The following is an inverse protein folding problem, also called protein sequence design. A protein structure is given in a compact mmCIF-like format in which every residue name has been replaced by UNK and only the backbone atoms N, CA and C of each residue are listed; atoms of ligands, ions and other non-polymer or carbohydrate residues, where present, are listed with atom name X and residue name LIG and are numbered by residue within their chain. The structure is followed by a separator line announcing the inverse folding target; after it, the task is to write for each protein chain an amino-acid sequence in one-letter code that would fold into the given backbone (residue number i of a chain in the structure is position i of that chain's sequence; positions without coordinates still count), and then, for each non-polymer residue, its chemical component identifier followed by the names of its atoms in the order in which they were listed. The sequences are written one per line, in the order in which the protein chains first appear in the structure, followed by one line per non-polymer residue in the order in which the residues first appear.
data_IF_235484317255
#
_entry.id   IF_235484317255
#
_cell.length_a   1.000
_cell.length_b   1.000
_cell.length_c   1.000
_cell.angle_alpha   90.00
_cell.angle_beta   90.00
_cell.angle_gamma   90.00
#
_symmetry.space_group_name_H-M   'P 1'
#
loop_
_entity.id
_entity.type
_entity.pdbx_description
1 polymer ?
#
# COMPACT_ATOMS: atom_id res chain seq x y z
N UNK A 1 16.40 1.21 -3.22
CA UNK A 1 16.14 -0.39 -3.93
C UNK A 1 15.36 -1.62 -2.24
N UNK A 2 14.11 -1.38 -2.38
CA UNK A 2 13.44 -2.03 -1.27
C UNK A 2 14.25 -3.45 -0.65
N UNK A 3 14.60 -3.80 0.35
CA UNK A 3 15.49 -4.56 0.94
C UNK A 3 14.77 -5.30 2.14
N UNK A 4 14.33 -6.28 1.73
CA UNK A 4 13.50 -7.32 3.14
C UNK A 4 14.38 -7.95 4.26
N UNK A 5 14.08 -8.08 4.75
CA UNK A 5 14.66 -9.12 6.16
C UNK A 5 14.40 -10.57 5.94
N UNK A 6 15.21 -11.40 6.01
CA UNK A 6 15.17 -12.80 5.68
C UNK A 6 14.47 -13.47 6.91
N UNK A 7 13.63 -14.22 6.99
CA UNK A 7 13.07 -14.92 8.13
C UNK A 7 13.76 -15.58 8.60
N UNK A 8 14.87 -16.26 8.01
CA UNK A 8 15.47 -17.23 8.33
C UNK A 8 17.05 -16.85 9.69
N UNK A 9 17.10 -16.23 8.41
CA UNK A 9 18.99 -15.45 9.26
C UNK A 9 18.53 -14.01 10.12
N UNK A 10 17.64 -12.99 9.71
CA UNK A 10 17.62 -11.85 9.80
C UNK A 10 18.15 -10.68 9.31
N UNK A 11 19.15 -11.23 8.01
CA UNK A 11 20.01 -10.50 7.03
C UNK A 11 19.45 -9.59 6.42
N UNK A 12 19.61 -8.52 5.38
CA UNK A 12 19.24 -8.33 4.50
C UNK A 12 19.46 -9.04 3.38
N UNK A 13 17.96 -9.17 2.35
CA UNK A 13 17.86 -10.18 1.31
C UNK A 13 17.54 -8.59 0.15
N UNK A 14 18.04 -9.49 -0.77
CA UNK A 14 17.69 -8.49 -2.20
C UNK A 14 16.84 -9.12 -3.12
N UNK A 15 15.59 -8.42 -3.41
CA UNK A 15 14.85 -8.49 -4.47
C UNK A 15 15.15 -8.97 -5.88
N UNK A 16 14.83 -10.19 -6.39
CA UNK A 16 15.49 -10.30 -7.63
C UNK A 16 14.30 -10.27 -8.51
N UNK A 17 13.14 -10.94 -8.28
CA UNK A 17 12.14 -10.81 -8.99
C UNK A 17 10.85 -10.12 -8.26
N UNK A 18 9.52 -9.90 -9.20
CA UNK A 18 8.21 -9.90 -8.63
C UNK A 18 7.45 -10.24 -8.99
N UNK A 19 6.46 -10.62 -8.80
CA UNK A 19 5.25 -11.24 -9.23
C UNK A 19 3.70 -11.02 -8.85
N UNK A 20 3.23 -9.73 -9.78
CA UNK A 20 2.06 -9.72 -9.55
C UNK A 20 0.70 -10.34 -9.32
N UNK A 21 -0.05 -10.28 -7.82
CA UNK A 21 -0.91 -11.39 -7.83
C UNK A 21 -2.54 -10.36 -8.20
N UNK A 22 -2.20 -9.13 -8.10
CA UNK A 22 -3.67 -8.06 -7.78
C UNK A 22 -3.00 -6.98 -7.78
N UNK A 23 -3.84 -5.67 -7.85
CA UNK A 23 -3.82 -4.51 -7.38
C UNK A 23 -2.94 -3.99 -6.51
N UNK A 24 -3.17 -4.89 -5.22
CA UNK A 24 -2.71 -4.56 -3.69
C UNK A 24 -1.83 -5.92 -3.26
N UNK A 25 -1.51 -6.96 -4.06
CA UNK A 25 -0.63 -8.17 -3.83
C UNK A 25 0.28 -8.67 -4.53
N UNK A 26 1.87 -8.84 -4.13
CA UNK A 26 2.87 -9.03 -4.65
C UNK A 26 3.74 -9.92 -4.40
N UNK A 27 3.99 -11.17 -5.00
CA UNK A 27 5.10 -11.89 -4.39
C UNK A 27 6.14 -11.66 -4.78
N UNK A 28 7.24 -11.38 -4.01
CA UNK A 28 8.59 -10.84 -3.98
C UNK A 28 9.50 -11.69 -3.63
N UNK A 29 10.21 -12.32 -4.76
CA UNK A 29 11.15 -13.72 -4.67
C UNK A 29 12.49 -12.97 -4.17
N UNK A 30 13.62 -13.11 -3.52
CA UNK A 30 14.62 -12.77 -2.50
C UNK A 30 15.51 -13.70 -2.55
N UNK A 31 17.09 -12.89 -2.75
CA UNK A 31 17.94 -13.60 -2.38
C UNK A 31 18.92 -12.68 -1.20
N UNK A 32 19.40 -13.74 -0.79
CA UNK A 32 20.36 -12.75 0.28
C UNK A 32 21.85 -12.85 -0.49
N UNK A 33 22.27 -11.22 -0.33
CA UNK A 33 23.10 -10.12 -0.71
C UNK A 33 24.66 -11.04 -0.68
N UNK A 34 24.88 -11.56 0.43
CA UNK A 34 25.99 -12.07 1.27
C UNK A 34 25.99 -13.62 1.28
N UNK A 35 26.68 -14.44 0.40
CA UNK A 35 26.24 -15.76 -0.33
C UNK A 35 27.21 -17.04 0.37
N UNK A 36 28.49 -17.02 1.37
CA UNK A 36 29.27 -17.02 1.88
C UNK A 36 28.66 -18.51 2.50
N UNK A 37 27.47 -18.35 3.53
CA UNK A 37 27.32 -19.59 4.43
C UNK A 37 25.71 -20.00 4.12
N UNK A 38 25.04 -18.90 3.46
CA UNK A 38 24.01 -19.72 3.13
C UNK A 38 23.20 -18.78 1.76
N UNK A 39 22.94 -19.93 0.74
CA UNK A 39 22.47 -19.15 -0.46
C UNK A 39 20.51 -19.44 -0.76
N UNK A 40 20.12 -19.36 0.61
CA UNK A 40 18.94 -19.34 0.53
C UNK A 40 17.67 -18.05 -0.43
N UNK A 41 17.05 -18.47 -0.99
CA UNK A 41 16.08 -18.07 -1.80
C UNK A 41 15.10 -18.00 -0.92
N UNK A 42 13.76 -17.19 -1.02
CA UNK A 42 12.44 -16.81 -0.08
C UNK A 42 11.63 -16.13 -0.87
N UNK A 43 10.16 -16.50 -1.26
CA UNK A 43 9.59 -15.61 -1.28
C UNK A 43 8.60 -15.35 -0.54
N UNK A 44 8.21 -13.80 -0.25
CA UNK A 44 7.63 -12.98 0.73
C UNK A 44 6.20 -12.71 0.16
N UNK A 45 5.34 -12.47 0.51
CA UNK A 45 4.02 -12.35 -0.05
C UNK A 45 3.46 -10.61 0.84
N UNK A 46 3.79 -9.47 -0.30
CA UNK A 46 3.56 -8.02 0.28
C UNK A 46 2.53 -7.89 -0.15
N UNK A 47 1.49 -7.42 0.97
CA UNK A 47 -0.32 -7.03 0.73
C UNK A 47 0.04 -5.46 1.21
N UNK A 48 -1.10 -4.49 0.48
CA UNK A 48 -1.73 -3.62 1.01
C UNK A 48 -2.64 -3.99 2.53
N UNK A 49 -2.19 -3.01 3.72
CA UNK A 49 -2.73 -3.33 4.68
C UNK A 49 -3.76 -1.69 5.19
N UNK A 50 -3.49 -0.75 5.74
CA UNK A 50 -4.49 0.43 5.17
C UNK A 50 -3.74 1.51 5.14
N UNK A 51 -4.18 2.94 4.90
CA UNK A 51 -3.10 3.84 5.06
C UNK A 51 -3.41 4.47 6.39
N UNK A 52 -1.78 5.13 6.89
CA UNK A 52 -1.86 5.72 8.03
C UNK A 52 -2.38 6.59 8.07
N UNK A 53 -2.14 7.79 6.90
CA UNK A 53 -3.03 8.86 6.70
C UNK A 53 -3.00 8.80 5.15
N UNK A 54 -4.85 8.38 5.60
CA UNK A 54 -5.33 8.48 4.01
C UNK A 54 -4.99 9.38 2.59
N UNK A 55 -4.81 9.65 1.48
CA UNK A 55 -4.87 10.17 0.20
C UNK A 55 -5.74 11.70 1.05
N UNK A 56 -5.37 13.19 0.82
CA UNK A 56 -5.96 14.21 1.30
C UNK A 56 -7.27 14.21 0.52
N UNK A 57 -8.55 14.27 1.23
CA UNK A 57 -9.34 14.38 0.37
C UNK A 57 -9.43 15.50 -0.62
N UNK A 58 -9.59 16.02 -1.57
CA UNK A 58 -9.76 17.29 -2.68
C UNK A 58 -10.60 17.80 -2.01
N UNK A 59 -10.25 19.49 -2.44
CA UNK A 59 -11.09 19.90 -1.30
C UNK A 59 -12.93 20.42 -1.65
N UNK A 60 -12.77 19.98 -3.43
CA UNK A 60 -14.40 19.27 -3.46
C UNK A 60 -14.56 18.35 -2.64
N UNK A 61 -14.32 16.91 -2.49
CA UNK A 61 -14.90 15.71 -1.63
C UNK A 61 -15.06 16.30 -0.57
N UNK A 62 -14.26 17.10 0.03
CA UNK A 62 -14.63 17.60 1.60
C UNK A 62 -15.38 18.24 0.97
N UNK A 63 -15.84 19.65 0.48
CA UNK A 63 -17.04 20.13 0.63
C UNK A 63 -18.38 19.45 0.28
N UNK A 64 -18.30 17.92 -0.50
CA UNK A 64 -19.34 17.17 -0.99
C UNK A 64 -19.66 16.27 0.23
N UNK A 65 -18.91 15.94 0.91
CA UNK A 65 -18.64 15.76 2.20
C UNK A 65 -19.54 16.64 3.27
N UNK A 66 -19.71 17.57 3.31
CA UNK A 66 -19.81 18.68 4.16
C UNK A 66 -21.09 19.13 4.16
N UNK A 67 -21.65 19.08 2.50
CA UNK A 67 -22.98 19.26 2.22
C UNK A 67 -24.42 17.95 2.84
N UNK A 68 -23.51 16.84 1.91
CA UNK A 68 -23.91 15.76 2.24
C UNK A 68 -24.72 15.53 4.04
N UNK A 69 -24.10 16.37 4.74
CA UNK A 69 -24.65 15.98 6.13
C UNK A 69 -25.39 16.94 6.34
N UNK A 70 -25.87 17.81 5.41
CA UNK A 70 -26.98 18.42 5.82
C UNK A 70 -28.48 18.12 5.35
N UNK A 71 -29.86 19.23 6.29
CA UNK A 71 -30.73 18.68 5.32
C UNK A 71 -30.93 18.93 4.23
N UNK A 72 -31.57 17.98 3.00
CA UNK A 72 -32.16 18.25 1.91
C UNK A 72 -32.69 19.64 1.80
N UNK A 73 -33.14 20.38 2.27
CA UNK A 73 -33.69 21.75 1.55
C UNK A 73 -31.99 23.34 1.64
N UNK A 74 -31.28 22.63 2.75
CA UNK A 74 -30.04 22.85 2.40
C UNK A 74 -28.72 22.72 1.57
N UNK A 75 -29.16 21.26 1.46
CA UNK A 75 -28.29 20.60 0.15
C UNK A 75 -29.09 21.41 -1.43
N UNK A 76 -29.99 21.84 -1.93
CA UNK A 76 -30.34 22.29 -2.66
C UNK A 76 -30.07 23.69 -2.98
N UNK A 77 -30.26 24.57 -1.79
CA UNK A 77 -29.58 25.82 -1.85
C UNK A 77 -28.38 25.60 -2.54
N UNK A 78 -27.32 25.09 -1.78
CA UNK A 78 -25.60 24.74 -1.76
C UNK A 78 -25.74 24.58 -3.00
N UNK A 79 -26.19 23.83 -3.91
CA UNK A 79 -26.01 23.05 -4.96
C UNK A 79 -26.39 23.41 -6.70
N UNK A 80 -27.68 24.75 -6.30
CA UNK A 80 -28.47 26.00 -6.59
C UNK A 80 -29.13 24.87 -7.62
N UNK A 81 -30.00 23.84 -7.28
CA UNK A 81 -30.99 23.41 -7.98
C UNK A 81 -32.25 22.95 -7.24
#
# INVERSE_FOLDING_TARGET
MARITCPNCEAKATITSRETQSAHVVNLYCSRTNTNEYGATCRITQSFDHFLNPPFKTIAQLAASLIKNLPREEQLELIGL
#
